data_IF_580525348585
#
_entry.id   IF_580525348585
#
_cell.length_a   1.000
_cell.length_b   1.000
_cell.length_c   1.000
_cell.angle_alpha   90.00
_cell.angle_beta   90.00
_cell.angle_gamma   90.00
#
_symmetry.space_group_name_H-M   'P 1'
#
loop_
_entity.id
_entity.type
_entity.pdbx_description
1 polymer ?
#
# COMPACT_ATOMS: atom_id res chain seq x y z
N UNK A 1 -9.41 -14.14 -10.82
CA UNK A 1 -9.76 -13.78 -9.79
C UNK A 1 -8.76 -12.40 -9.04
N UNK A 2 -9.33 -11.62 -8.53
CA UNK A 2 -8.00 -9.76 -8.41
C UNK A 2 -7.65 -10.55 -7.37
N UNK A 3 -5.89 -10.15 -7.62
CA UNK A 3 -5.07 -9.75 -6.18
C UNK A 3 -5.63 -9.24 -4.89
N UNK A 4 -4.95 -8.89 -3.82
CA UNK A 4 -5.39 -7.61 -2.89
C UNK A 4 -4.32 -7.28 -2.90
N UNK A 5 -3.56 -6.03 -3.24
CA UNK A 5 -2.62 -5.40 -2.52
C UNK A 5 -2.89 -4.64 -1.73
N UNK A 6 -1.86 -5.31 -0.36
CA UNK A 6 -2.68 -3.98 0.85
C UNK A 6 -1.67 -2.89 0.79
N UNK A 7 -2.48 -1.79 1.08
CA UNK A 7 -1.44 -0.39 1.34
C UNK A 7 -0.94 -0.44 2.95
N UNK A 8 0.04 0.19 3.36
CA UNK A 8 0.35 0.31 4.69
C UNK A 8 -0.68 0.90 5.48
N UNK A 9 -1.22 1.46 5.37
CA UNK A 9 -2.11 2.24 6.16
C UNK A 9 -3.51 0.63 7.01
N UNK A 10 -3.37 -0.30 6.31
CA UNK A 10 -3.70 -1.19 6.97
C UNK A 10 -3.14 -2.09 7.87
N UNK A 11 -2.21 -2.21 7.94
CA UNK A 11 -0.96 -3.00 8.81
C UNK A 11 -0.70 -1.89 10.05
N UNK A 12 -0.79 -0.27 9.67
CA UNK A 12 -0.80 0.68 10.70
C UNK A 12 -1.94 0.36 11.38
N UNK A 13 -3.30 0.31 11.23
CA UNK A 13 -4.48 -0.30 11.76
C UNK A 13 -4.25 -1.45 12.56
N UNK A 14 -4.40 -2.56 12.04
CA UNK A 14 -4.06 -3.85 12.55
C UNK A 14 -2.70 -3.41 14.03
N UNK A 15 -1.82 -2.90 14.15
CA UNK A 15 -0.64 -2.64 14.49
C UNK A 15 -1.20 -1.68 16.08
N UNK A 16 -2.02 -1.12 15.46
CA UNK A 16 -2.71 -0.21 16.27
C UNK A 16 -4.60 -1.05 16.93
N UNK A 17 -4.72 -1.93 16.96
CA UNK A 17 -5.87 -2.37 16.85
C UNK A 17 -7.16 -1.79 16.24
N UNK A 18 -6.81 -1.08 15.84
CA UNK A 18 -7.81 -0.67 14.98
C UNK A 18 -8.98 -2.04 13.90
N UNK A 19 -10.20 -2.19 13.93
CA UNK A 19 -10.65 -2.65 13.23
C UNK A 19 -10.67 -2.62 11.97
N UNK A 20 -10.65 -3.47 10.93
CA UNK A 20 -10.64 -3.57 9.38
C UNK A 20 -12.24 -3.71 9.14
N UNK A 21 -12.67 -3.19 8.39
CA UNK A 21 -14.08 -3.28 7.53
C UNK A 21 -14.87 -4.93 7.27
N UNK A 22 -14.05 -5.60 6.93
CA UNK A 22 -13.94 -6.74 6.80
C UNK A 22 -12.65 -8.08 6.61
N UNK A 23 -12.47 -9.09 6.72
CA UNK A 23 -11.51 -9.45 6.59
C UNK A 23 -10.42 -9.97 5.48
N UNK A 24 -9.26 -10.09 5.79
CA UNK A 24 -8.05 -10.41 4.46
C UNK A 24 -8.53 -11.44 4.01
N UNK A 25 -8.36 -11.19 2.65
CA UNK A 25 -8.27 -12.63 1.82
C UNK A 25 -6.74 -13.02 2.14
N UNK A 26 -6.59 -14.66 1.93
CA UNK A 26 -5.63 -15.57 1.97
C UNK A 26 -4.23 -14.98 1.72
N UNK A 27 -4.59 -14.45 0.26
CA UNK A 27 -3.58 -14.38 -0.42
C UNK A 27 -3.76 -12.91 -0.58
N UNK A 28 -2.33 -12.10 -0.19
CA UNK A 28 -2.21 -10.84 -0.07
C UNK A 28 -0.74 -10.81 -1.11
N UNK A 29 -0.91 -9.08 -1.24
CA UNK A 29 0.53 -8.89 -2.29
C UNK A 29 0.76 -7.39 -1.47
N UNK A 30 2.09 -6.56 -1.55
CA UNK A 30 2.50 -5.40 -1.13
C UNK A 30 3.42 -5.04 -2.63
N UNK A 31 3.18 -3.57 -2.12
CA UNK A 31 4.66 -3.31 -2.64
C UNK A 31 5.78 -2.73 -2.38
N UNK A 32 6.71 -3.26 -2.47
CA UNK A 32 8.12 -2.75 -2.08
C UNK A 32 8.09 -1.40 -1.24
N UNK A 33 7.38 -0.67 -1.73
CA UNK A 33 7.02 0.95 -1.37
C UNK A 33 6.62 0.95 0.39
N UNK A 34 5.26 -0.33 0.37
CA UNK A 34 4.95 -0.62 1.95
C UNK A 34 5.85 -1.05 2.27
N UNK A 35 6.98 -2.12 2.08
CA UNK A 35 8.03 -2.99 2.77
C UNK A 35 8.58 -1.15 3.35
N UNK A 36 9.25 -0.21 2.41
CA UNK A 36 10.16 0.46 2.90
C UNK A 36 9.75 1.49 4.01
N UNK A 37 8.44 1.55 3.97
CA UNK A 37 7.47 2.28 4.40
C UNK A 37 7.51 2.13 6.22
N UNK A 38 7.36 0.51 5.92
CA UNK A 38 7.48 -0.26 7.16
C UNK A 38 8.92 -0.25 7.87
N UNK A 39 9.87 -0.01 7.01
CA UNK A 39 11.42 -0.44 7.42
C UNK A 39 11.53 1.18 8.26
N UNK A 40 11.10 2.02 7.44
CA UNK A 40 11.49 3.62 8.02
C UNK A 40 10.86 3.65 9.34
N UNK A 41 8.93 3.47 9.59
CA UNK A 41 8.92 3.16 10.76
C UNK A 41 9.73 2.29 11.93
N UNK A 42 10.02 1.78 11.46
CA UNK A 42 11.09 0.83 12.77
C UNK A 42 12.02 1.68 13.14
N UNK A 43 13.19 2.14 12.16
CA UNK A 43 14.42 3.05 12.02
C UNK A 43 14.06 4.22 13.05
N UNK A 44 13.26 4.76 12.34
CA UNK A 44 12.67 6.11 12.79
C UNK A 44 11.51 5.91 14.35
N UNK A 45 11.53 4.91 14.94
CA UNK A 45 10.61 4.71 16.44
C UNK A 45 11.79 5.25 17.70
N UNK A 46 10.69 5.91 17.98
CA UNK A 46 11.23 7.04 19.53
C UNK A 46 12.12 5.83 20.61
N UNK A 47 11.50 4.93 20.97
CA UNK A 47 11.39 4.20 21.91
C UNK A 47 11.41 2.36 21.97
N UNK A 48 12.10 1.45 22.34
CA UNK A 48 12.37 -0.10 22.20
C UNK A 48 11.28 -0.75 22.01
N UNK A 49 9.79 -0.34 22.80
CA UNK A 49 9.03 -0.93 22.70
C UNK A 49 8.14 -0.52 21.43
N UNK A 50 7.86 0.69 21.11
CA UNK A 50 7.80 0.70 19.92
C UNK A 50 8.37 0.03 18.81
N UNK A 51 9.64 0.64 18.57
CA UNK A 51 10.42 -0.31 17.84
C UNK A 51 10.30 -1.76 17.27
N UNK A 52 9.96 -2.30 18.55
CA UNK A 52 9.63 -4.00 18.63
C UNK A 52 8.40 -4.33 18.03
N UNK A 53 7.35 -3.47 18.25
CA UNK A 53 5.87 -3.71 18.09
C UNK A 53 5.82 -3.48 15.89
N UNK A 54 6.89 -2.28 15.47
CA UNK A 54 6.52 -2.07 14.54
C UNK A 54 7.39 -3.21 13.52
N UNK A 55 9.14 -3.17 14.32
CA UNK A 55 9.65 -4.67 13.31
C UNK A 55 8.70 -5.73 13.55
N UNK A 56 7.64 -6.11 14.21
CA UNK A 56 6.98 -7.82 14.49
C UNK A 56 5.93 -7.41 13.24
N UNK A 57 5.34 -6.24 13.26
CA UNK A 57 4.59 -5.84 11.78
C UNK A 57 5.26 -6.10 10.65
N UNK A 58 7.10 -5.56 10.47
CA UNK A 58 7.57 -5.69 9.37
C UNK A 58 7.46 -7.07 9.00
N UNK A 59 8.29 -7.98 9.91
CA UNK A 59 8.04 -9.62 9.66
C UNK A 59 7.40 -10.13 9.38
N UNK A 60 5.61 -9.97 10.21
CA UNK A 60 4.48 -10.64 9.53
C UNK A 60 4.57 -10.50 8.10
N UNK A 61 4.48 -9.14 7.61
CA UNK A 61 4.29 -9.00 6.56
C UNK A 61 5.25 -9.92 5.49
N UNK A 62 6.64 -9.48 5.65
CA UNK A 62 7.80 -10.27 4.67
C UNK A 62 7.30 -11.69 5.01
N UNK A 63 6.58 -11.97 5.81
CA UNK A 63 6.37 -13.96 5.93
C UNK A 63 5.10 -14.20 5.30
N UNK A 64 4.00 -12.97 5.10
CA UNK A 64 2.40 -13.08 4.96
C UNK A 64 2.54 -12.78 3.32
N UNK A 65 2.93 -11.75 2.85
CA UNK A 65 2.80 -11.20 1.43
C UNK A 65 3.94 -11.55 0.56
N UNK A 66 3.46 -11.57 -0.42
CA UNK A 66 4.17 -11.13 -2.09
C UNK A 66 5.11 -9.69 -1.68
N UNK A 67 5.76 -9.38 -1.92
CA UNK A 67 6.29 -8.13 -2.18
C UNK A 67 6.99 -7.57 -3.49
N UNK A 68 6.10 -6.79 -4.26
CA UNK A 68 6.15 -6.95 -5.42
C UNK A 68 6.51 -5.02 -6.08
N UNK A 69 7.78 -5.65 -7.15
CA UNK A 69 8.59 -4.45 -7.59
C UNK A 69 8.11 -3.28 -7.99
N UNK A 70 9.12 -2.36 -8.13
CA UNK A 70 8.65 -1.06 -8.95
C UNK A 70 9.78 -1.15 -10.36
N UNK A 71 9.00 -2.19 -11.14
CA UNK A 71 9.77 -2.44 -12.67
C UNK A 71 9.08 -1.51 -13.43
N UNK A 72 9.37 -1.83 -14.76
CA UNK A 72 9.15 -0.90 -15.93
C UNK A 72 7.80 -0.98 -16.42
N UNK A 73 7.06 -1.88 -16.00
CA UNK A 73 5.56 -1.64 -16.14
C UNK A 73 4.88 -0.66 -14.93
N UNK A 74 5.24 -0.85 -13.50
CA UNK A 74 5.06 -0.63 -12.75
C UNK A 74 5.02 1.19 -12.92
N UNK A 75 6.68 1.68 -13.71
CA UNK A 75 7.10 2.62 -13.79
C UNK A 75 6.22 3.72 -15.00
N UNK A 76 5.30 2.79 -15.87
CA UNK A 76 4.58 3.33 -16.92
C UNK A 76 3.00 3.68 -16.26
N UNK A 77 2.40 2.48 -15.26
CA UNK A 77 1.42 2.92 -14.78
C UNK A 77 1.35 3.63 -13.78
N UNK A 78 2.66 4.86 -12.75
CA UNK A 78 2.67 5.68 -12.29
C UNK A 78 3.16 6.73 -12.93
N UNK A 79 3.28 6.65 -14.05
CA UNK A 79 3.51 8.28 -14.97
C UNK A 79 2.11 7.94 -15.63
N UNK A 80 1.24 7.00 -15.96
CA UNK A 80 -0.27 7.35 -16.23
C UNK A 80 -0.88 7.72 -14.97
N UNK A 81 -1.18 7.39 -13.65
CA UNK A 81 -2.25 7.84 -12.71
C UNK A 81 -1.35 9.24 -12.13
N UNK A 82 -0.40 9.71 -12.34
CA UNK A 82 0.31 10.98 -11.86
C UNK A 82 -0.31 11.56 -12.99
N UNK A 83 -0.20 11.34 -14.23
CA UNK A 83 -0.80 12.14 -15.41
C UNK A 83 -2.39 12.63 -14.81
N UNK A 84 -3.32 11.93 -14.67
CA UNK A 84 -4.45 12.17 -14.62
C UNK A 84 -4.41 12.75 -13.14
N UNK A 85 -3.92 12.81 -12.58
CA UNK A 85 -3.92 13.66 -11.11
C UNK A 85 -3.41 15.37 -11.76
N UNK A 86 -2.76 15.36 -12.08
CA UNK A 86 -1.77 16.64 -12.77
C UNK A 86 -2.92 17.23 -13.48
N UNK A 87 -3.50 16.55 -14.67
CA UNK A 87 -4.41 17.07 -15.14
C UNK A 87 -5.76 17.62 -14.60
N UNK A 88 -6.10 17.15 -13.57
CA UNK A 88 -6.95 17.44 -12.61
C UNK A 88 -6.29 18.57 -12.03
N UNK A 89 -5.66 19.57 -12.29
CA UNK A 89 -4.66 20.50 -11.48
C UNK A 89 -4.51 19.74 -9.95
N UNK A 90 -4.53 18.63 -9.55
CA UNK A 90 -3.75 18.55 -8.30
C UNK A 90 -2.49 17.58 -7.91
N UNK A 91 -1.64 17.92 -7.25
CA UNK A 91 -0.61 17.25 -6.96
C UNK A 91 -0.61 15.80 -6.66
N UNK A 92 0.18 14.87 -7.66
CA UNK A 92 -0.46 13.48 -6.73
C UNK A 92 0.90 13.18 -5.55
N UNK A 93 0.42 12.31 -4.43
CA UNK A 93 0.85 11.64 -3.30
C UNK A 93 1.71 10.68 -3.91
N UNK A 94 2.94 10.76 -3.75
CA UNK A 94 4.34 9.95 -4.58
C UNK A 94 3.88 8.44 -4.03
N UNK A 95 3.69 8.31 -2.57
CA UNK A 95 4.06 6.54 -1.91
C UNK A 95 2.71 6.18 -2.55
N UNK A 96 1.37 6.89 -2.06
CA UNK A 96 0.23 6.36 -2.69
C UNK A 96 0.18 6.13 -4.14
N UNK A 97 0.59 6.68 -5.16
CA UNK A 97 0.89 6.41 -6.47
C UNK A 97 1.67 5.56 -6.80
N UNK A 98 2.72 4.86 -6.21
CA UNK A 98 3.62 4.23 -6.70
C UNK A 98 3.01 3.00 -5.90
N UNK A 99 1.93 2.66 -5.11
CA UNK A 99 1.02 2.03 -4.79
C UNK A 99 0.23 1.40 -5.32
N UNK A 100 -0.72 2.64 -5.52
CA UNK A 100 -1.43 2.35 -6.64
C UNK A 100 -1.30 2.08 -8.31
N UNK A 101 -0.18 2.09 -8.76
CA UNK A 101 1.08 1.95 -10.03
C UNK A 101 1.01 0.62 -9.43
N UNK A 102 1.59 0.08 -8.57
CA UNK A 102 1.62 -1.27 -8.20
C UNK A 102 0.94 -2.45 -8.41
N UNK A 103 -0.46 -1.90 -8.07
CA UNK A 103 -1.77 -2.96 -8.22
C UNK A 103 -2.20 -2.67 -9.55
N UNK A 104 -2.22 -1.30 -10.36
CA UNK A 104 -2.46 -1.59 -12.01
C UNK A 104 -1.44 -2.38 -12.46
N UNK A 105 -0.27 -2.33 -12.73
CA UNK A 105 0.38 -2.75 -13.39
C UNK A 105 0.46 -4.47 -13.34
N UNK A 106 -0.35 -4.74 -11.90
CA UNK A 106 -0.33 -6.37 -11.89
C UNK A 106 -1.55 -6.95 -11.43
N UNK A 107 -2.63 -6.16 -12.14
CA UNK A 107 -4.17 -6.72 -12.30
C UNK A 107 -4.97 -6.86 -10.86
N UNK A 108 -3.84 -6.04 -9.82
CA UNK A 108 -4.13 -6.44 -8.51
C UNK A 108 -5.72 -4.90 -8.44
N UNK A 109 -6.35 -5.30 -7.09
CA UNK A 109 -6.87 -4.36 -6.52
C UNK A 109 -6.33 -3.61 -5.28
N UNK A 110 -6.44 -2.66 -5.01
CA UNK A 110 -5.67 -1.84 -3.72
C UNK A 110 -7.12 -1.93 -2.64
N UNK A 111 -6.48 -2.53 -1.31
CA UNK A 111 -7.43 -2.70 -0.01
C UNK A 111 -6.80 -1.65 1.13
N UNK A 112 -7.11 -0.39 1.54
CA UNK A 112 -6.62 0.29 2.25
C UNK A 112 -7.94 1.15 3.14
N UNK A 113 -7.16 1.81 4.34
CA UNK A 113 -8.21 2.30 5.13
C UNK A 113 -8.52 4.12 4.94
N UNK A 114 -6.92 4.49 3.73
CA UNK A 114 -7.06 5.78 3.21
C UNK A 114 -8.50 6.31 2.38
N UNK A 115 -9.39 7.31 2.54
CA UNK A 115 -9.76 8.03 1.68
C UNK A 115 -9.15 8.17 0.30
N UNK A 116 -7.98 8.87 0.37
CA UNK A 116 -7.39 9.47 -0.36
C UNK A 116 -6.94 8.52 -1.95
N UNK A 117 -7.16 7.34 -1.49
CA UNK A 117 -7.00 6.21 -2.89
C UNK A 117 -7.98 6.48 -4.21
N UNK A 118 -9.15 7.06 -3.58
CA UNK A 118 -10.02 7.04 -4.70
C UNK A 118 -9.81 8.11 -5.84
N UNK A 119 -8.67 8.91 -5.48
CA UNK A 119 -8.09 9.69 -7.22
C UNK A 119 -7.73 8.63 -7.85
N UNK A 120 -7.82 6.79 -7.54
CA UNK A 120 -6.96 6.59 -8.33
C UNK A 120 -8.21 5.21 -8.90
N UNK A 121 -9.24 5.80 -8.14
CA UNK A 121 -10.55 4.52 -8.54
C UNK A 121 -11.16 4.30 -9.77
N UNK A 122 -11.00 4.98 -10.85
CA UNK A 122 -10.93 5.08 -12.41
C UNK A 122 -10.45 4.33 -12.87
N UNK A 123 -9.36 3.76 -12.49
CA UNK A 123 -8.08 2.74 -13.27
C UNK A 123 -7.85 2.06 -12.58
N UNK A 124 -8.08 1.86 -10.81
CA UNK A 124 -7.60 0.83 -10.20
C UNK A 124 -8.62 0.69 -8.83
N UNK A 125 -8.94 -0.74 -9.12
CA UNK A 125 -10.14 -0.99 -8.33
C UNK A 125 -10.15 -0.57 -6.46
N UNK A 126 -10.41 0.57 -5.99
CA UNK A 126 -10.00 0.30 -4.69
C UNK A 126 -11.03 -0.54 -3.60
N UNK A 127 -10.57 -0.76 -3.11
CA UNK A 127 -11.39 -1.79 -1.58
C UNK A 127 -11.17 -1.01 -0.39
N UNK A 128 -12.13 -0.03 -0.09
CA UNK A 128 -11.93 0.60 1.33
C UNK A 128 -12.54 0.03 2.59
N UNK A 129 -11.82 -0.03 3.68
CA UNK A 129 -11.41 -0.91 4.81
C UNK A 129 -11.82 -0.10 5.64
#
# INVERSE_FOLDING_TARGET
MSRALLDTSVFVAREQGRPLGRPLPDEVAVSVVTVAELELGVLMAADPLTRAHRLRTLMDVKALAAALPLDERVASAYALLASTVLSAGRKPRVQDTWIAATALANGAEVWTQDADFTDFAASVPIVRL
#
